data_IF_888807392598
#
_entry.id   IF_888807392598
#
_cell.length_a   1.000
_cell.length_b   1.000
_cell.length_c   1.000
_cell.angle_alpha   90.00
_cell.angle_beta   90.00
_cell.angle_gamma   90.00
#
_symmetry.space_group_name_H-M   'P 1'
#
loop_
_entity.id
_entity.type
_entity.pdbx_description
1 polymer ?
#
# COMPACT_ATOMS: atom_id res chain seq x y z
N UNK A 1 23.02 -33.25 6.20
CA UNK A 1 21.82 -33.21 6.06
C UNK A 1 21.24 -33.22 7.54
N UNK A 2 20.60 -33.86 7.89
CA UNK A 2 19.84 -34.30 8.89
C UNK A 2 19.82 -33.18 10.14
N UNK A 3 20.46 -32.88 10.31
CA UNK A 3 21.17 -31.35 11.72
C UNK A 3 21.07 -30.45 11.23
N UNK A 4 20.98 -30.24 9.80
CA UNK A 4 20.86 -28.55 9.25
C UNK A 4 19.40 -28.50 9.28
N UNK A 5 18.45 -29.66 9.04
CA UNK A 5 17.02 -29.79 9.22
C UNK A 5 16.28 -29.31 10.03
N UNK A 6 16.96 -30.02 11.71
CA UNK A 6 16.71 -29.41 13.08
C UNK A 6 16.72 -27.95 13.16
N UNK A 7 17.70 -27.41 12.75
CA UNK A 7 18.55 -26.15 12.82
C UNK A 7 18.02 -25.62 12.11
N UNK A 8 17.33 -25.49 11.05
CA UNK A 8 16.81 -24.66 9.83
C UNK A 8 15.20 -24.47 10.85
N UNK A 9 14.88 -25.66 11.48
CA UNK A 9 12.90 -25.88 12.35
C UNK A 9 13.20 -25.28 13.66
N UNK A 10 14.22 -25.14 14.27
CA UNK A 10 14.43 -24.30 15.52
C UNK A 10 14.86 -22.83 15.31
N UNK A 11 15.15 -22.34 14.36
CA UNK A 11 15.17 -21.19 13.45
C UNK A 11 13.95 -20.62 13.22
N UNK A 12 13.13 -21.24 12.61
CA UNK A 12 11.97 -21.18 12.23
C UNK A 12 11.04 -20.62 13.28
N UNK A 13 11.03 -21.49 14.54
CA UNK A 13 10.07 -21.47 15.43
C UNK A 13 10.82 -20.01 16.63
N UNK A 14 12.14 -20.08 16.69
CA UNK A 14 12.70 -18.88 17.11
C UNK A 14 12.49 -17.18 16.53
N UNK A 15 12.89 -17.35 15.36
CA UNK A 15 12.62 -15.91 14.05
C UNK A 15 11.18 -15.62 13.68
N UNK A 16 10.28 -16.73 14.16
CA UNK A 16 8.74 -16.78 13.56
C UNK A 16 8.57 -16.93 11.94
N UNK A 17 9.84 -16.75 11.10
CA UNK A 17 9.91 -17.35 9.81
C UNK A 17 8.86 -18.28 9.30
N UNK A 18 8.47 -18.93 8.48
CA UNK A 18 8.24 -20.03 8.02
C UNK A 18 9.37 -20.72 7.67
N UNK A 19 9.21 -22.37 7.83
CA UNK A 19 10.60 -23.06 7.54
C UNK A 19 10.79 -23.13 6.25
N UNK A 20 9.78 -22.98 5.46
CA UNK A 20 10.04 -23.07 3.77
C UNK A 20 10.39 -22.08 3.16
N UNK A 21 10.82 -21.13 3.64
CA UNK A 21 11.50 -19.19 3.52
C UNK A 21 12.76 -19.34 4.27
N UNK A 22 12.78 -20.23 5.13
CA UNK A 22 14.27 -20.11 5.62
C UNK A 22 14.79 -21.56 5.01
N UNK A 23 13.89 -22.66 4.87
CA UNK A 23 14.92 -23.64 3.74
C UNK A 23 15.06 -23.16 2.27
N UNK A 24 14.34 -22.13 2.09
CA UNK A 24 14.62 -21.01 0.52
C UNK A 24 15.65 -20.80 0.15
N UNK A 25 16.11 -19.52 1.29
CA UNK A 25 16.99 -18.97 1.70
C UNK A 25 18.49 -19.67 1.51
N UNK A 26 18.25 -21.03 2.79
CA UNK A 26 19.39 -21.91 2.67
C UNK A 26 19.84 -22.25 1.40
N UNK A 27 18.84 -22.94 1.05
CA UNK A 27 19.07 -23.70 -0.30
C UNK A 27 19.96 -22.54 -1.37
N UNK A 28 19.50 -21.20 -1.73
CA UNK A 28 19.86 -20.50 -2.52
C UNK A 28 21.63 -20.23 -1.90
N UNK A 29 21.65 -19.88 -1.11
CA UNK A 29 23.24 -19.69 -0.22
C UNK A 29 23.87 -20.61 -0.49
N UNK A 30 23.38 -22.18 -0.32
CA UNK A 30 24.27 -23.12 -0.27
C UNK A 30 24.47 -23.39 -1.82
N UNK A 31 23.59 -23.30 -2.74
CA UNK A 31 23.75 -23.12 -4.13
C UNK A 31 25.00 -22.54 -4.51
N UNK A 32 25.36 -20.92 -4.09
CA UNK A 32 25.81 -19.82 -4.56
C UNK A 32 27.23 -20.28 -4.12
N UNK A 33 27.26 -21.17 -2.81
CA UNK A 33 28.84 -21.17 -2.26
C UNK A 33 29.39 -22.35 -2.77
N UNK A 34 28.16 -23.30 -3.57
CA UNK A 34 29.44 -24.66 -4.02
C UNK A 34 29.46 -24.24 -5.11
N UNK A 35 29.01 -22.87 -6.09
CA UNK A 35 29.53 -22.87 -7.30
C UNK A 35 30.77 -21.89 -7.27
N UNK A 36 31.14 -20.88 -5.85
CA UNK A 36 32.06 -20.78 -5.70
C UNK A 36 33.12 -21.65 -4.79
N UNK A 37 32.77 -22.41 -4.43
CA UNK A 37 33.90 -23.49 -3.63
C UNK A 37 33.57 -24.69 -3.74
N UNK A 38 34.30 -25.34 -4.62
CA UNK A 38 34.03 -26.89 -5.27
C UNK A 38 34.33 -27.52 -4.18
N UNK A 39 35.40 -27.76 -3.46
CA UNK A 39 36.08 -28.48 -2.84
C UNK A 39 36.56 -28.29 -1.40
N UNK A 40 34.99 -27.43 -1.10
CA UNK A 40 35.60 -26.66 0.48
C UNK A 40 34.06 -27.80 1.52
N UNK A 41 34.53 -28.50 1.94
CA UNK A 41 33.90 -29.68 3.24
C UNK A 41 32.61 -28.36 4.38
N UNK A 42 32.69 -27.81 4.21
CA UNK A 42 32.31 -26.68 5.09
C UNK A 42 30.81 -25.81 4.74
N UNK A 43 30.34 -26.38 3.42
CA UNK A 43 29.71 -24.95 2.38
C UNK A 43 28.76 -25.27 2.98
N UNK A 44 27.98 -26.47 3.60
CA UNK A 44 26.52 -26.65 4.07
C UNK A 44 26.55 -25.55 5.70
N UNK A 45 27.86 -25.89 6.43
CA UNK A 45 28.11 -24.77 7.91
C UNK A 45 28.04 -23.43 7.45
N UNK A 46 28.50 -23.09 5.81
CA UNK A 46 28.81 -21.54 5.74
C UNK A 46 27.34 -20.98 5.67
N UNK A 47 26.62 -21.68 4.49
CA UNK A 47 24.98 -21.48 4.06
C UNK A 47 24.78 -21.30 4.95
N UNK A 48 24.43 -22.09 6.08
CA UNK A 48 23.54 -22.24 7.31
C UNK A 48 23.48 -20.69 8.31
N UNK A 49 24.85 -20.41 7.91
CA UNK A 49 25.81 -19.50 9.21
C UNK A 49 25.35 -17.80 8.65
N UNK A 50 24.96 -18.35 7.06
CA UNK A 50 24.51 -16.99 6.39
C UNK A 50 23.06 -16.67 6.38
N UNK A 51 22.70 -17.85 6.45
CA UNK A 51 21.27 -17.43 6.46
C UNK A 51 21.10 -17.18 7.57
N UNK A 52 21.58 -17.78 9.37
CA UNK A 52 21.35 -16.43 10.48
C UNK A 52 21.54 -15.68 10.61
N UNK A 53 22.88 -15.44 10.23
CA UNK A 53 23.16 -13.84 10.30
C UNK A 53 21.82 -12.59 9.28
N UNK A 54 21.67 -13.55 8.09
CA UNK A 54 20.57 -12.62 7.83
C UNK A 54 18.99 -12.15 8.29
N UNK A 55 18.67 -13.39 8.69
CA UNK A 55 17.61 -13.41 9.90
C UNK A 55 18.18 -12.44 10.54
N UNK A 56 18.99 -12.86 11.59
CA UNK A 56 19.43 -11.74 12.86
C UNK A 56 19.52 -10.27 12.13
N UNK A 57 19.67 -10.06 11.47
CA UNK A 57 19.99 -8.39 10.88
C UNK A 57 18.75 -7.84 10.75
N UNK A 58 17.70 -9.06 9.76
CA UNK A 58 16.45 -8.59 10.04
C UNK A 58 16.01 -8.71 11.13
N UNK A 59 15.56 -9.38 12.12
CA UNK A 59 15.13 -9.23 13.48
C UNK A 59 15.59 -8.05 14.20
N UNK A 60 16.95 -7.69 13.82
CA UNK A 60 17.45 -6.26 14.49
C UNK A 60 16.69 -4.88 13.93
N UNK A 61 16.48 -5.44 12.50
CA UNK A 61 15.51 -3.88 12.17
C UNK A 61 14.25 -3.86 12.92
N UNK A 62 13.69 -4.97 13.55
CA UNK A 62 12.25 -5.04 13.98
C UNK A 62 12.59 -4.66 15.50
N UNK A 63 13.45 -4.48 16.27
CA UNK A 63 14.10 -4.49 17.64
C UNK A 63 13.30 -3.30 18.08
N UNK A 64 12.77 -3.39 19.40
CA UNK A 64 12.00 -2.01 20.08
C UNK A 64 10.69 -2.22 18.90
N UNK A 65 10.56 -2.34 18.04
CA UNK A 65 9.19 -1.80 17.30
C UNK A 65 8.24 -3.09 17.60
N UNK A 66 7.30 -2.15 18.33
CA UNK A 66 5.79 -2.80 18.72
C UNK A 66 5.28 -3.56 17.60
N UNK A 67 4.25 -4.56 18.59
CA UNK A 67 3.56 -5.16 17.38
C UNK A 67 2.00 -4.40 17.14
N UNK A 68 1.84 -3.86 16.06
CA UNK A 68 0.41 -3.39 15.23
C UNK A 68 -0.51 -4.45 15.02
N UNK A 69 -1.74 -3.50 14.66
CA UNK A 69 -3.10 -4.48 13.58
C UNK A 69 -3.38 -3.53 12.66
N UNK A 70 -3.85 -3.82 11.71
CA UNK A 70 -4.52 -3.07 10.71
C UNK A 70 -5.71 -3.95 10.35
N UNK A 71 -6.63 -3.72 9.88
CA UNK A 71 -7.87 -3.65 9.49
C UNK A 71 -7.85 -2.82 7.98
N UNK A 72 -7.73 -3.72 7.13
CA UNK A 72 -7.05 -3.66 5.44
C UNK A 72 -8.05 -3.08 4.79
N UNK A 73 -8.31 -1.90 3.96
CA UNK A 73 -9.31 -0.97 3.44
C UNK A 73 -8.67 -1.83 1.99
N UNK A 74 -7.81 -1.52 1.49
CA UNK A 74 -7.38 -1.17 0.15
C UNK A 74 -5.91 -1.83 0.26
N UNK A 75 -5.72 -1.90 -1.27
CA UNK A 75 -3.95 -1.77 -2.12
C UNK A 75 -4.20 -1.15 -3.33
N UNK A 76 -3.25 -0.59 -3.67
CA UNK A 76 -2.79 -0.04 -4.59
C UNK A 76 -2.68 -0.95 -6.05
N UNK A 77 -2.32 -2.06 -5.84
CA UNK A 77 -1.58 -2.81 -6.73
C UNK A 77 -0.58 -2.81 -7.14
N UNK A 78 0.43 -3.28 -8.72
CA UNK A 78 1.57 -2.78 -8.29
C UNK A 78 1.53 -1.41 -9.30
N UNK A 79 2.36 -0.40 -8.69
CA UNK A 79 2.14 0.39 -9.60
C UNK A 79 3.92 0.86 -10.27
N UNK A 80 4.11 1.47 -11.53
CA UNK A 80 5.40 1.67 -11.63
C UNK A 80 5.80 3.20 -11.95
N UNK A 81 6.07 3.85 -10.60
CA UNK A 81 6.11 5.60 -10.95
C UNK A 81 6.83 5.86 -11.61
N UNK A 82 8.19 5.30 -12.26
CA UNK A 82 8.32 6.39 -13.71
C UNK A 82 7.71 6.04 -14.76
N UNK A 83 6.97 4.78 -14.51
CA UNK A 83 5.78 4.25 -16.11
C UNK A 83 4.63 5.61 -15.96
N UNK A 84 4.57 6.00 -14.92
CA UNK A 84 3.50 7.02 -14.44
C UNK A 84 4.01 8.43 -15.24
N UNK A 85 5.37 8.58 -14.94
CA UNK A 85 6.11 9.97 -15.60
C UNK A 85 6.26 10.19 -16.62
N UNK A 86 6.12 8.82 -17.21
CA UNK A 86 6.12 8.71 -18.86
C UNK A 86 5.14 8.57 -19.54
N UNK A 87 3.92 8.35 -19.13
CA UNK A 87 2.59 8.50 -19.13
C UNK A 87 2.34 9.58 -19.27
N UNK A 88 2.51 10.50 -18.50
CA UNK A 88 2.58 12.16 -18.09
C UNK A 88 3.02 12.59 -19.52
N UNK A 89 4.24 12.49 -19.78
CA UNK A 89 5.25 13.34 -20.39
C UNK A 89 4.48 13.26 -22.26
N UNK A 90 4.28 11.51 -22.22
CA UNK A 90 3.79 11.50 -23.51
C UNK A 90 2.45 11.96 -23.88
N UNK A 91 1.15 11.57 -23.00
CA UNK A 91 0.15 12.67 -23.39
C UNK A 91 0.19 14.19 -23.89
N UNK A 92 0.86 14.74 -23.36
CA UNK A 92 0.68 15.99 -23.79
C UNK A 92 1.71 16.39 -25.33
N UNK A 93 1.55 17.10 -25.97
CA UNK A 93 2.26 18.16 -26.71
C UNK A 93 3.87 18.16 -26.87
N UNK A 94 4.74 18.18 -27.46
CA UNK A 94 6.23 17.74 -27.12
C UNK A 94 6.82 19.11 -26.58
N UNK A 95 6.32 20.34 -27.15
CA UNK A 95 6.27 21.78 -27.05
C UNK A 95 6.26 22.02 -25.59
N UNK A 96 4.43 21.79 -25.50
CA UNK A 96 4.46 21.49 -23.97
C UNK A 96 5.07 20.57 -23.10
N UNK A 97 5.52 19.79 -22.78
CA UNK A 97 6.05 18.84 -22.47
C UNK A 97 7.53 19.40 -21.98
N UNK A 98 7.96 20.09 -23.19
CA UNK A 98 9.45 20.51 -23.11
C UNK A 98 9.64 21.69 -21.87
N UNK A 99 8.64 22.84 -22.28
CA UNK A 99 8.03 24.07 -21.36
C UNK A 99 8.06 23.80 -19.60
N UNK A 100 7.35 22.88 -19.21
CA UNK A 100 7.01 22.14 -18.13
C UNK A 100 8.36 21.07 -17.59
N UNK A 101 9.31 20.91 -18.50
CA UNK A 101 10.35 20.25 -17.93
C UNK A 101 10.32 18.89 -17.57
N UNK A 102 9.51 18.66 -18.56
CA UNK A 102 9.05 16.93 -18.35
C UNK A 102 9.71 15.49 -19.45
N UNK A 103 9.99 16.64 -20.80
CA UNK A 103 11.11 16.32 -21.59
C UNK A 103 12.28 17.04 -22.03
N UNK A 104 12.78 16.54 -22.62
CA UNK A 104 13.96 17.56 -23.31
C UNK A 104 13.93 17.79 -24.59
N UNK A 105 14.36 18.56 -25.66
CA UNK A 105 14.05 19.05 -26.52
C UNK A 105 14.26 18.04 -27.65
N UNK A 106 15.01 16.66 -27.22
CA UNK A 106 14.86 15.61 -28.56
C UNK A 106 13.70 14.47 -28.07
N UNK A 107 12.97 15.00 -26.91
CA UNK A 107 11.89 14.01 -27.20
C UNK A 107 11.77 12.81 -25.90
N UNK A 108 12.74 13.17 -25.20
CA UNK A 108 13.40 12.48 -24.18
C UNK A 108 12.62 12.64 -22.64
N UNK A 109 11.68 11.82 -22.48
CA UNK A 109 11.48 11.84 -20.90
C UNK A 109 12.14 12.29 -19.84
N UNK A 110 12.09 12.75 -19.00
CA UNK A 110 12.90 13.64 -17.67
C UNK A 110 13.06 12.91 -16.56
N UNK A 111 13.54 12.62 -15.62
CA UNK A 111 13.40 12.12 -14.04
C UNK A 111 12.82 13.18 -13.52
N UNK A 112 11.46 13.58 -12.78
CA UNK A 112 11.17 14.92 -12.08
C UNK A 112 10.97 14.45 -11.23
N UNK A 113 11.35 13.59 -9.82
CA UNK A 113 11.70 13.09 -9.08
C UNK A 113 12.45 14.01 -8.08
N UNK A 114 12.25 14.82 -7.11
CA UNK A 114 13.66 15.64 -6.32
C UNK A 114 14.04 15.01 -5.41
N UNK A 115 13.22 13.68 -5.25
CA UNK A 115 13.89 12.38 -4.10
C UNK A 115 13.16 11.08 -4.47
N UNK A 116 14.21 10.17 -4.04
CA UNK A 116 13.63 8.85 -3.90
C UNK A 116 14.33 8.59 -2.50
N UNK A 117 13.25 7.70 -1.56
CA UNK A 117 13.14 7.28 -0.50
C UNK A 117 13.78 8.25 0.39
N UNK A 118 13.10 9.67 0.16
CA UNK A 118 13.66 10.53 1.35
C UNK A 118 14.93 11.22 0.83
N UNK A 119 15.66 11.04 -0.13
CA UNK A 119 17.31 11.01 0.12
C UNK A 119 16.82 11.89 -1.43
N UNK A 120 18.10 13.30 -2.30
CA UNK A 120 18.12 13.69 -3.18
C UNK A 120 18.41 13.06 -4.22
N UNK A 121 17.43 13.08 -5.16
CA UNK A 121 17.71 12.33 -6.60
C UNK A 121 18.89 12.67 -7.42
N UNK A 122 19.99 11.79 -7.57
CA UNK A 122 21.36 12.03 -8.32
C UNK A 122 20.77 12.64 -9.63
N UNK A 123 19.83 11.61 -10.16
CA UNK A 123 18.93 11.67 -11.67
C UNK A 123 17.94 12.88 -11.80
N UNK A 124 18.09 13.51 -10.77
CA UNK A 124 16.83 14.49 -10.98
C UNK A 124 17.51 15.58 -11.91
N UNK A 125 16.07 15.70 -12.90
CA UNK A 125 16.84 16.68 -14.40
C UNK A 125 17.35 16.09 -15.51
N UNK A 126 17.38 14.55 -15.08
CA UNK A 126 18.23 13.88 -16.29
C UNK A 126 17.28 13.06 -17.16
N UNK A 127 17.94 12.93 -18.37
CA UNK A 127 16.64 11.86 -19.50
C UNK A 127 16.59 10.26 -18.59
N UNK A 128 14.75 10.01 -18.19
CA UNK A 128 14.57 8.41 -17.71
C UNK A 128 15.04 7.62 -18.40
N UNK A 129 15.93 6.74 -17.74
CA UNK A 129 16.56 5.56 -19.13
C UNK A 129 15.10 4.75 -19.65
N UNK A 130 14.97 4.36 -20.42
CA UNK A 130 13.21 2.97 -20.83
C UNK A 130 13.42 1.79 -20.05
N UNK A 131 14.38 1.12 -19.59
CA UNK A 131 14.63 -0.13 -19.09
C UNK A 131 14.40 0.70 -17.31
N UNK A 132 13.98 1.74 -16.71
CA UNK A 132 14.58 1.99 -15.22
C UNK A 132 12.87 1.90 -15.34
N UNK A 133 12.80 1.08 -14.06
CA UNK A 133 11.57 0.99 -13.41
C UNK A 133 11.55 1.67 -11.99
N UNK A 134 10.58 2.28 -11.00
CA UNK A 134 10.53 2.41 -9.85
C UNK A 134 9.22 1.46 -8.99
N UNK A 135 9.24 0.70 -8.65
CA UNK A 135 7.83 -0.30 -7.89
C UNK A 135 7.23 0.35 -6.89
N UNK A 136 6.17 0.54 -6.67
CA UNK A 136 5.55 0.73 -5.61
C UNK A 136 4.10 -0.22 -4.98
N UNK A 137 3.95 -0.27 -4.16
CA UNK A 137 2.57 -0.97 -3.78
C UNK A 137 2.40 -0.22 -2.29
N UNK A 138 0.84 0.60 -2.39
CA UNK A 138 0.84 0.91 -0.66
C UNK A 138 -0.40 -0.29 -0.25
N UNK A 139 -0.40 -0.39 0.67
CA UNK A 139 -1.47 -0.86 1.57
C UNK A 139 -2.60 -0.04 2.28
N UNK A 140 -3.77 0.28 1.82
CA UNK A 140 -4.13 0.76 3.33
C UNK A 140 -5.01 0.43 3.80
N UNK A 141 -5.19 1.18 5.33
CA UNK A 141 -6.05 0.40 6.25
C UNK A 141 -5.79 1.36 7.32
N UNK A 142 -7.29 0.89 8.48
CA UNK A 142 -6.79 1.75 10.13
C UNK A 142 -6.10 0.98 10.78
N UNK A 143 -5.19 1.42 11.43
CA UNK A 143 -4.46 1.11 12.36
C UNK A 143 -4.68 1.29 13.65
N UNK A 144 -4.05 -0.16 14.64
CA UNK A 144 -4.24 0.57 16.43
C UNK A 144 -3.08 -0.15 16.72
N UNK A 145 -2.53 0.40 18.16
CA UNK A 145 -1.85 -0.59 18.44
C UNK A 145 -2.40 -1.21 19.70
N UNK A 146 -3.77 -1.45 19.75
CA UNK A 146 -4.35 -2.69 20.21
C UNK A 146 -5.25 -3.71 19.03
N UNK A 147 -5.47 -4.96 19.26
CA UNK A 147 -6.56 -6.06 18.87
C UNK A 147 -7.56 -5.70 18.66
N UNK A 148 -7.68 -4.94 19.75
CA UNK A 148 -9.75 -4.22 19.73
C UNK A 148 -9.73 -2.91 19.40
N UNK A 149 -8.79 -2.50 18.64
CA UNK A 149 -9.14 -1.32 17.69
C UNK A 149 -9.16 -0.08 18.35
N UNK A 150 -9.51 0.09 19.88
CA UNK A 150 -10.04 1.33 20.82
C UNK A 150 -9.47 2.80 20.64
N UNK A 151 -7.88 2.63 19.96
CA UNK A 151 -7.74 4.16 19.26
C UNK A 151 -7.16 3.52 17.78
N UNK A 152 -7.73 4.09 16.99
CA UNK A 152 -7.28 3.56 15.62
C UNK A 152 -7.71 4.70 14.86
N UNK A 153 -6.47 4.87 13.87
CA UNK A 153 -6.15 5.83 12.86
C UNK A 153 -5.98 5.11 11.62
N UNK A 154 -6.10 5.92 10.15
CA UNK A 154 -5.84 5.62 9.17
C UNK A 154 -4.51 5.50 9.49
N UNK A 155 -4.18 4.94 8.02
CA UNK A 155 -2.23 4.47 7.85
C UNK A 155 -2.21 4.04 6.36
N UNK A 156 -1.09 4.32 5.73
CA UNK A 156 -0.62 3.46 4.72
C UNK A 156 0.81 2.87 5.39
N UNK A 157 0.58 1.56 4.56
CA UNK A 157 1.84 0.77 4.61
C UNK A 157 2.35 0.76 3.31
N UNK A 158 3.76 1.39 3.00
CA UNK A 158 4.24 1.19 1.51
C UNK A 158 5.71 0.23 1.33
N UNK A 159 5.40 0.03 0.41
CA UNK A 159 6.56 -1.50 -0.36
C UNK A 159 7.44 -0.82 -1.01
N UNK A 160 8.68 -0.92 -1.94
CA UNK A 160 8.68 -0.12 -2.61
C UNK A 160 9.62 -1.34 -3.80
N UNK A 161 10.27 -0.99 -4.74
CA UNK A 161 11.16 -1.85 -5.48
C UNK A 161 10.57 -3.21 -5.68
N UNK A 162 11.98 -4.22 -5.14
CA UNK A 162 11.85 -5.87 -5.10
C UNK A 162 10.62 -5.79 -4.17
N UNK A 163 10.47 -5.19 -3.02
CA UNK A 163 9.25 -5.62 -1.88
C UNK A 163 8.05 -5.24 -1.82
N UNK A 164 7.49 -4.37 -3.19
CA UNK A 164 6.63 -4.14 -4.04
C UNK A 164 6.02 -5.57 -4.87
N UNK A 165 6.85 -6.07 -5.75
CA UNK A 165 7.20 -7.21 -6.31
C UNK A 165 6.59 -8.44 -5.28
N UNK A 166 7.53 -8.84 -4.37
CA UNK A 166 7.31 -9.57 -3.55
C UNK A 166 6.48 -10.14 -2.56
N UNK A 167 6.05 -8.67 -1.99
CA UNK A 167 4.54 -8.55 -1.40
C UNK A 167 3.41 -9.08 -1.64
N UNK A 168 3.16 -9.32 -3.09
CA UNK A 168 2.05 -9.73 -3.47
C UNK A 168 0.65 -8.69 -3.62
N UNK A 169 -0.30 -9.44 -3.80
CA UNK A 169 -1.85 -8.86 -3.29
C UNK A 169 -2.16 -9.17 -2.13
N UNK A 170 -2.50 -8.12 -1.14
CA UNK A 170 -2.97 -8.75 0.48
C UNK A 170 -4.67 -8.74 0.40
N UNK A 171 -5.28 -9.92 0.86
CA UNK A 171 -6.51 -9.75 0.95
C UNK A 171 -7.22 -8.25 1.60
N UNK A 172 -8.27 -7.94 1.44
CA UNK A 172 -8.80 -6.51 1.49
C UNK A 172 -9.91 -7.08 2.67
N UNK A 173 -10.63 -6.11 3.35
CA UNK A 173 -11.27 -6.43 4.80
C UNK A 173 -10.72 -8.08 5.58
N UNK A 174 -10.02 -7.91 5.60
CA UNK A 174 -9.08 -8.61 7.28
C UNK A 174 -8.38 -7.86 7.73
N UNK A 175 -7.71 -8.53 8.82
CA UNK A 175 -7.37 -8.06 9.93
C UNK A 175 -5.66 -8.60 10.10
N UNK A 176 -4.91 -7.87 10.15
CA UNK A 176 -3.28 -8.71 10.34
C UNK A 176 -2.64 -7.88 11.56
N UNK A 177 -2.14 -9.01 11.67
CA UNK A 177 -0.77 -8.40 13.23
C UNK A 177 0.52 -7.88 11.89
N UNK A 178 1.21 -6.60 12.37
CA UNK A 178 2.17 -6.69 11.99
C UNK A 178 3.70 -6.10 12.68
N UNK A 179 4.15 -5.62 12.08
CA UNK A 179 5.69 -4.75 12.85
C UNK A 179 6.33 -4.07 11.64
N UNK A 180 6.17 -3.14 11.73
CA UNK A 180 7.13 -2.00 11.04
C UNK A 180 7.29 -0.91 11.46
N UNK A 181 8.30 0.09 11.08
CA UNK A 181 8.52 1.45 11.51
C UNK A 181 7.73 2.62 10.65
N UNK A 182 7.10 3.37 12.14
CA UNK A 182 6.14 4.40 11.78
C UNK A 182 7.72 5.55 10.94
N UNK A 183 6.84 6.12 10.08
CA UNK A 183 7.82 7.18 9.63
C UNK A 183 6.99 8.28 9.05
N UNK A 184 5.59 8.57 9.34
CA UNK A 184 4.69 9.36 9.85
C UNK A 184 5.48 10.82 9.79
N UNK A 185 5.40 11.80 8.99
CA UNK A 185 5.87 12.72 8.54
C UNK A 185 4.88 13.99 9.41
N UNK A 186 5.46 15.01 9.93
CA UNK A 186 5.13 15.54 10.86
C UNK A 186 4.26 16.51 10.34
N UNK A 187 2.82 16.79 11.01
CA UNK A 187 1.56 17.19 10.26
C UNK A 187 0.78 16.14 9.66
N UNK A 188 1.35 14.95 9.02
CA UNK A 188 0.76 14.19 8.38
C UNK A 188 -0.46 13.31 8.94
N UNK A 189 -1.87 13.37 8.63
CA UNK A 189 -3.64 13.21 8.70
C UNK A 189 -3.64 11.78 9.37
N UNK A 190 -2.99 11.02 8.81
CA UNK A 190 -2.64 9.35 8.55
C UNK A 190 -1.51 8.78 9.32
N UNK A 191 -1.26 7.15 9.82
CA UNK A 191 -0.43 7.36 9.86
C UNK A 191 0.69 6.32 8.69
N UNK A 192 2.54 6.65 8.34
CA UNK A 192 2.67 6.17 7.67
C UNK A 192 4.10 4.77 7.94
N UNK A 193 4.00 3.59 7.80
CA UNK A 193 4.62 2.86 7.61
C UNK A 193 5.50 2.66 6.23
N UNK A 194 6.52 1.90 6.67
CA UNK A 194 7.30 0.97 5.48
C UNK A 194 7.23 -0.32 5.77
N UNK A 195 7.18 -0.88 4.90
CA UNK A 195 7.29 -2.38 4.27
C UNK A 195 9.05 -2.76 4.61
N UNK A 196 9.25 -3.26 5.37
CA UNK A 196 10.68 -3.62 5.31
C UNK A 196 10.73 -5.53 4.83
N UNK A 197 11.91 -5.35 4.98
CA UNK A 197 12.49 -6.92 4.36
C UNK A 197 11.63 -8.46 5.53
N UNK A 198 12.12 -7.25 6.51
CA UNK A 198 11.23 -8.11 7.76
C UNK A 198 9.98 -8.03 8.42
N UNK A 199 9.37 -7.11 7.71
CA UNK A 199 7.95 -6.86 7.86
C UNK A 199 7.10 -8.10 7.73
N UNK A 200 6.13 -8.43 8.18
CA UNK A 200 5.29 -9.55 8.18
C UNK A 200 3.60 -9.29 8.06
N UNK A 201 3.14 -9.31 7.16
CA UNK A 201 1.53 -9.28 7.86
C UNK A 201 1.09 -11.24 8.18
N UNK A 202 0.61 -10.89 9.31
CA UNK A 202 0.05 -12.37 9.80
C UNK A 202 -1.45 -11.91 10.05
N UNK A 203 -2.00 -12.76 9.35
CA UNK A 203 -3.64 -12.52 9.36
C UNK A 203 -4.02 -13.20 10.70
N UNK A 204 -4.99 -12.55 11.39
CA UNK A 204 -5.66 -12.81 12.72
C UNK A 204 -6.98 -13.95 12.37
N UNK A 205 -7.40 -14.39 13.01
CA UNK A 205 -8.56 -15.68 12.70
C UNK A 205 -9.88 -14.77 13.01
N UNK A 206 -9.57 -14.08 14.06
CA UNK A 206 -10.89 -13.45 14.35
C UNK A 206 -10.66 -11.66 13.50
N UNK A 207 -12.16 -11.68 12.54
CA UNK A 207 -12.15 -10.59 12.33
C UNK A 207 -12.96 -9.60 13.46
N UNK A 208 -11.93 -8.14 13.14
CA UNK A 208 -12.88 -7.22 14.16
C UNK A 208 -13.84 -6.53 12.91
N UNK A 209 -15.38 -6.97 13.93
CA UNK A 209 -16.31 -6.01 13.29
C UNK A 209 -16.48 -4.82 12.15
N UNK A 210 -16.16 -4.30 10.78
CA UNK A 210 -15.84 -3.56 10.01
C UNK A 210 -16.65 -1.86 11.05
N UNK A 211 -18.18 -2.36 11.60
CA UNK A 211 -19.57 -1.44 11.53
C UNK A 211 -18.30 -0.53 13.01
N UNK A 212 -17.72 -1.94 14.31
CA UNK A 212 -17.56 -1.15 15.22
C UNK A 212 -16.28 -0.26 15.40
N UNK A 213 -15.14 -0.78 14.01
CA UNK A 213 -14.22 0.16 13.49
C UNK A 213 -14.69 1.74 13.10
N UNK A 214 -15.84 1.69 12.05
CA UNK A 214 -16.30 2.96 11.90
C UNK A 214 -16.75 3.56 12.84
N UNK A 215 -17.81 3.12 13.77
CA UNK A 215 -18.06 3.79 15.15
C UNK A 215 -17.24 4.40 15.89
N UNK A 216 -16.01 4.38 15.58
CA UNK A 216 -14.77 4.92 16.49
C UNK A 216 -13.56 5.87 15.49
N UNK A 217 -14.67 6.33 14.33
CA UNK A 217 -13.86 7.27 13.43
C UNK A 217 -14.73 8.47 13.11
N UNK A 218 -13.73 9.26 12.73
CA UNK A 218 -14.84 10.55 12.63
C UNK A 218 -15.34 10.77 11.21
N UNK A 219 -16.62 10.07 11.37
CA UNK A 219 -17.22 9.90 9.87
C UNK A 219 -17.94 11.75 9.21
N UNK A 220 -17.85 11.55 8.02
CA UNK A 220 -18.21 12.21 7.37
C UNK A 220 -19.39 12.32 6.40
N UNK A 221 -20.29 13.03 5.80
CA UNK A 221 -21.29 12.60 5.01
C UNK A 221 -21.49 13.56 3.68
N UNK A 222 -21.89 12.96 2.54
CA UNK A 222 -21.26 13.10 1.14
C UNK A 222 -21.79 14.77 0.64
N UNK A 223 -22.62 15.05 1.48
CA UNK A 223 -23.37 16.45 1.36
C UNK A 223 -22.52 17.68 2.01
N UNK A 224 -21.68 17.53 2.71
CA UNK A 224 -20.26 17.86 3.12
C UNK A 224 -18.74 18.07 2.16
N UNK A 225 -18.79 17.50 1.31
CA UNK A 225 -17.76 16.90 0.22
C UNK A 225 -16.92 18.41 -0.23
N UNK A 226 -18.09 19.51 -0.54
CA UNK A 226 -17.08 20.68 -0.35
C UNK A 226 -16.44 21.27 1.05
N UNK A 227 -17.20 21.44 1.92
CA UNK A 227 -16.61 22.08 3.06
C UNK A 227 -15.83 21.04 3.14
N UNK A 228 -15.46 19.75 2.97
CA UNK A 228 -14.47 18.88 3.43
C UNK A 228 -13.19 19.24 2.45
N UNK A 229 -12.99 19.56 1.46
CA UNK A 229 -12.38 20.03 0.14
C UNK A 229 -11.62 21.15 0.57
N UNK A 230 -12.64 22.36 0.75
CA UNK A 230 -11.88 23.65 1.96
C UNK A 230 -11.34 23.82 2.40
N UNK A 231 -11.91 22.76 4.01
CA UNK A 231 -10.64 22.57 4.76
C UNK A 231 -9.21 21.63 4.68
N UNK A 232 -9.07 21.26 3.97
CA UNK A 232 -7.57 20.48 3.03
C UNK A 232 -7.24 20.85 2.38
N UNK A 233 -8.04 21.97 1.40
CA UNK A 233 -7.48 22.56 0.27
C UNK A 233 -5.79 23.52 0.34
N UNK A 234 -5.59 23.99 1.77
CA UNK A 234 -4.38 24.20 2.32
C UNK A 234 -3.36 23.46 2.98
N UNK A 235 -3.49 22.21 3.27
CA UNK A 235 -2.96 21.03 3.63
C UNK A 235 -1.70 20.87 2.72
N UNK A 236 -0.47 20.77 3.33
CA UNK A 236 0.52 20.29 2.59
C UNK A 236 0.67 18.88 2.25
N UNK A 237 -0.20 17.89 2.99
CA UNK A 237 -0.79 16.39 2.68
C UNK A 237 -1.73 16.62 2.24
N UNK A 238 -2.59 15.72 1.38
CA UNK A 238 -3.76 15.37 0.71
C UNK A 238 -4.13 14.15 1.76
N UNK A 239 -5.65 14.85 2.43
CA UNK A 239 -6.19 14.31 3.69
C UNK A 239 -6.69 13.47 2.74
N UNK A 240 -6.73 12.16 3.70
CA UNK A 240 -8.23 10.91 3.71
C UNK A 240 -8.86 11.07 4.56
N UNK A 241 -10.11 10.99 3.96
CA UNK A 241 -11.27 11.55 4.90
C UNK A 241 -12.78 9.92 4.74
N UNK A 242 -13.06 9.43 5.82
CA UNK A 242 -14.10 8.78 5.40
C UNK A 242 -15.08 8.91 5.38
N UNK A 243 -15.80 9.02 4.22
CA UNK A 243 -17.10 9.63 3.75
C UNK A 243 -18.23 8.45 3.83
N UNK A 244 -19.30 8.70 4.31
CA UNK A 244 -20.36 7.48 4.37
C UNK A 244 -21.64 7.92 2.69
N UNK A 245 -21.79 7.32 2.28
CA UNK A 245 -22.16 7.01 1.11
C UNK A 245 -23.25 6.06 0.30
N UNK A 246 -23.99 6.00 -0.01
CA UNK A 246 -24.72 4.81 -1.04
C UNK A 246 -24.08 4.64 -2.48
N UNK A 247 -23.66 3.45 -2.42
CA UNK A 247 -23.53 2.89 -3.62
C UNK A 247 -24.29 2.66 -4.89
N UNK A 248 -23.79 3.33 -5.39
CA UNK A 248 -24.89 3.31 -7.20
C UNK A 248 -24.73 2.07 -8.19
N UNK A 249 -23.44 2.19 -8.75
CA UNK A 249 -22.94 1.54 -9.05
C UNK A 249 -21.31 1.36 -9.75
N UNK A 250 -21.18 0.62 -10.78
CA UNK A 250 -19.49 0.47 -10.92
C UNK A 250 -18.79 0.17 -12.19
N UNK A 251 -18.08 1.08 -12.42
CA UNK A 251 -17.55 0.62 -13.92
C UNK A 251 -16.21 0.49 -14.00
N UNK A 252 -15.96 -0.84 -14.16
CA UNK A 252 -14.64 -1.06 -14.72
C UNK A 252 -13.78 -0.41 -15.94
N UNK A 253 -12.17 -0.61 -15.40
CA UNK A 253 -11.15 0.58 -16.38
C UNK A 253 -10.04 -0.37 -16.43
N UNK A 254 -9.18 -0.06 -17.77
CA UNK A 254 -8.12 -0.88 -17.10
C UNK A 254 -7.14 -0.59 -16.01
N UNK A 255 -7.20 0.94 -16.16
CA UNK A 255 -6.47 1.74 -14.84
C UNK A 255 -7.02 1.60 -14.04
N UNK A 256 -8.18 1.40 -13.63
CA UNK A 256 -9.30 1.79 -12.18
C UNK A 256 -10.30 1.59 -12.29
N UNK A 257 -11.01 1.53 -11.23
CA UNK A 257 -12.78 0.98 -11.03
C UNK A 257 -13.21 2.56 -10.90
N UNK A 258 -14.13 2.80 -11.61
CA UNK A 258 -14.77 3.73 -11.30
C UNK A 258 -15.99 3.72 -10.53
N UNK A 259 -15.95 4.23 -9.35
CA UNK A 259 -17.34 3.88 -8.20
C UNK A 259 -18.02 4.91 -8.05
N UNK A 260 -19.56 4.99 -8.69
CA UNK A 260 -20.80 6.10 -8.23
C UNK A 260 -21.05 5.94 -7.21
N UNK A 261 -21.00 7.09 -6.38
CA UNK A 261 -22.07 6.98 -4.58
C UNK A 261 -22.92 8.48 -4.67
N UNK A 262 -23.93 7.99 -3.61
CA UNK A 262 -24.74 9.42 -3.63
C UNK A 262 -25.29 9.43 -2.41
N UNK A 263 -25.89 10.33 -1.71
CA UNK A 263 -26.30 10.93 -0.40
C UNK A 263 -27.45 9.78 -0.20
N UNK A 264 -27.89 8.94 -0.56
CA UNK A 264 -28.54 8.09 -0.35
C UNK A 264 -30.50 8.55 -0.92
N UNK A 265 -30.54 10.16 -1.23
CA UNK A 265 -32.10 10.73 -1.83
C UNK A 265 -31.36 10.10 -3.45
N UNK A 266 -31.12 9.70 -3.98
CA UNK A 266 -31.14 9.55 -5.24
C UNK A 266 -31.02 11.11 -6.07
N UNK A 267 -31.31 12.02 -5.66
CA UNK A 267 -31.34 13.47 -6.06
C UNK A 267 -30.36 14.22 -6.53
N UNK A 268 -30.01 14.38 -7.28
CA UNK A 268 -28.32 14.94 -7.89
C UNK A 268 -27.54 13.98 -8.51
N UNK A 269 -26.36 14.72 -9.29
CA UNK A 269 -25.26 13.94 -10.29
C UNK A 269 -24.01 13.16 -8.90
N UNK A 270 -24.16 11.83 -9.40
CA UNK A 270 -23.57 10.85 -8.21
C UNK A 270 -22.04 11.53 -8.13
N UNK A 271 -21.68 11.17 -7.17
CA UNK A 271 -19.91 11.54 -6.74
C UNK A 271 -19.10 10.52 -7.22
N UNK A 272 -17.81 10.61 -8.60
CA UNK A 272 -17.69 9.81 -8.87
C UNK A 272 -16.30 9.50 -7.78
N UNK A 273 -15.95 8.20 -7.33
CA UNK A 273 -14.95 7.83 -6.46
C UNK A 273 -13.67 6.96 -7.69
N UNK A 274 -12.56 7.09 -7.48
CA UNK A 274 -11.96 6.65 -8.66
C UNK A 274 -10.87 5.19 -7.58
N UNK A 275 -11.09 4.28 -7.86
CA UNK A 275 -10.31 3.28 -7.03
C UNK A 275 -9.20 2.87 -8.17
N UNK A 276 -7.83 1.69 -7.34
CA UNK A 276 -7.44 1.68 -8.28
C UNK A 276 -7.52 0.34 -9.13
N UNK A 277 -7.01 -0.46 -10.36
CA UNK A 277 -7.39 -1.14 -11.17
C UNK A 277 -7.22 -2.45 -10.34
N UNK A 278 -8.09 -2.98 -11.07
CA UNK A 278 -8.58 -4.54 -10.01
C UNK A 278 -9.29 -4.46 -8.49
N UNK A 279 -9.47 -3.43 -8.25
CA UNK A 279 -10.13 -3.46 -6.77
C UNK A 279 -11.36 -3.84 -7.16
N UNK A 280 -11.60 -5.09 -6.00
CA UNK A 280 -12.83 -5.88 -5.92
C UNK A 280 -13.87 -5.10 -5.06
N UNK A 281 -15.23 -4.93 -6.16
CA UNK A 281 -16.32 -4.32 -5.85
C UNK A 281 -17.15 -5.57 -5.37
N UNK A 282 -18.08 -5.69 -3.88
CA UNK A 282 -18.30 -7.05 -3.56
C UNK A 282 -19.81 -6.12 -2.98
N UNK A 283 -20.06 -5.19 -3.54
CA UNK A 283 -21.14 -4.49 -3.26
C UNK A 283 -22.53 -4.05 -3.89
N UNK A 284 -23.65 -3.92 -3.50
CA UNK A 284 -25.02 -3.82 -4.38
C UNK A 284 -25.54 -2.28 -4.19
N UNK A 285 -26.12 -2.19 -5.46
CA UNK A 285 -26.57 -1.15 -5.43
C UNK A 285 -27.80 -0.86 -4.26
N UNK A 286 -27.47 0.94 -3.25
CA UNK A 286 -28.03 0.95 -2.27
C UNK A 286 -27.38 0.54 -1.16
N UNK A 287 -26.57 -0.37 -1.00
CA UNK A 287 -26.06 -0.59 -0.19
C UNK A 287 -24.97 1.08 1.04
N UNK A 288 -25.17 1.18 2.00
CA UNK A 288 -24.26 2.08 2.67
C UNK A 288 -22.81 2.09 2.83
N UNK A 289 -22.18 2.73 2.38
CA UNK A 289 -20.46 2.77 2.56
C UNK A 289 -20.07 3.59 2.60
N UNK A 290 -18.45 3.34 3.51
CA UNK A 290 -17.63 4.11 4.28
C UNK A 290 -16.76 4.18 3.06
N UNK A 291 -16.45 5.42 2.01
CA UNK A 291 -15.62 5.22 1.33
C UNK A 291 -14.06 6.18 1.90
N UNK A 292 -12.83 5.52 1.41
CA UNK A 292 -11.79 5.92 2.61
C UNK A 292 -11.16 6.86 0.85
N UNK A 293 -11.35 8.59 1.11
CA UNK A 293 -10.30 9.05 -0.38
C UNK A 293 -10.00 10.17 0.18
N UNK A 294 -8.93 11.12 -0.66
CA UNK A 294 -8.94 12.14 -0.68
C UNK A 294 -10.04 13.05 -1.91
N UNK A 295 -9.87 13.99 -1.43
CA UNK A 295 -11.41 14.44 -2.36
C UNK A 295 -10.41 15.47 -3.35
N UNK A 296 -10.91 15.55 -4.95
CA UNK A 296 -10.75 16.96 -5.56
C UNK A 296 -11.01 17.37 -6.41
N UNK A 297 -11.50 18.76 -6.32
CA UNK A 297 -12.16 19.61 -7.29
C UNK A 297 -11.57 19.21 -9.11
N UNK A 298 -12.67 19.12 -10.05
CA UNK A 298 -12.08 19.22 -11.23
C UNK A 298 -13.19 19.86 -11.65
N UNK A 299 -12.87 20.78 -12.59
CA UNK A 299 -13.32 22.23 -12.65
C UNK A 299 -15.06 22.32 -11.60
N UNK A 300 -15.96 21.90 -11.95
CA UNK A 300 -17.38 22.39 -11.22
C UNK A 300 -17.55 20.76 -10.58
N UNK A 301 -16.87 19.79 -10.50
CA UNK A 301 -16.95 19.08 -10.04
C UNK A 301 -16.22 18.23 -9.19
N UNK A 302 -16.87 17.37 -7.82
CA UNK A 302 -16.21 16.57 -7.33
C UNK A 302 -16.00 15.25 -7.13
N UNK A 303 -14.43 14.67 -6.97
CA UNK A 303 -14.26 13.37 -7.57
C UNK A 303 -13.46 12.86 -5.99
N UNK A 304 -13.62 11.92 -5.90
CA UNK A 304 -13.01 10.67 -4.77
C UNK A 304 -11.59 10.19 -4.83
N UNK A 305 -10.65 10.30 -5.15
CA UNK A 305 -9.00 9.44 -5.16
C UNK A 305 -9.24 8.27 -3.51
N UNK A 306 -10.04 6.74 -4.17
CA UNK A 306 -10.21 6.33 -2.86
C UNK A 306 -8.84 5.57 -2.76
N UNK A 307 -8.96 5.11 -1.91
CA UNK A 307 -7.57 4.30 -0.98
C UNK A 307 -8.45 2.83 -0.79
N UNK A 308 -10.31 3.17 -0.84
CA UNK A 308 -10.29 1.75 -0.04
C UNK A 308 -12.38 1.88 0.07
N UNK A 309 -13.31 1.23 0.59
CA UNK A 309 -14.17 1.14 1.62
C UNK A 309 -14.34 0.43 2.87
N UNK A 310 -15.36 0.53 3.23
CA UNK A 310 -15.85 -0.76 3.78
C UNK A 310 -17.84 -0.64 3.92
N UNK A 311 -18.09 -1.87 3.80
CA UNK A 311 -19.83 -1.94 3.82
C UNK A 311 -20.24 -1.13 5.34
N UNK A 312 -21.00 -0.45 5.96
CA UNK A 312 -21.55 0.12 6.74
C UNK A 312 -23.10 -0.93 7.09
N UNK A 313 -23.87 -0.90 6.03
CA UNK A 313 -25.23 -1.23 5.68
C UNK A 313 -25.45 -2.32 4.87
N UNK A 314 -25.93 -2.83 4.53
CA UNK A 314 -26.72 -3.73 3.39
C UNK A 314 -28.39 -3.69 3.35
N UNK A 315 -28.29 -3.50 2.03
CA UNK A 315 -29.79 -3.08 2.16
C UNK A 315 -30.45 -4.29 2.12
N UNK A 316 -30.03 -5.43 1.71
CA UNK A 316 -30.57 -6.80 1.85
C UNK A 316 -30.81 -7.50 2.99
N UNK A 317 -30.17 -6.86 3.83
CA UNK A 317 -30.20 -7.60 5.35
C UNK A 317 -31.13 -6.74 6.54
N UNK A 318 -31.82 -5.89 6.11
CA UNK A 318 -33.03 -5.14 6.84
C UNK A 318 -34.58 -5.74 6.20
N UNK A 319 -34.72 -6.72 5.20
CA UNK A 319 -35.73 -6.81 4.87
C UNK A 319 -36.60 -8.24 5.82
#
# INVERSE_FOLDING_TARGET
MKEIKKLLKELSEKSGYPLEEIEETYREKLKRLKEKYSDRDDVEQLAYRQTLMQLKREARFLEGVPTRYIYVIGESGLEDRLDRIRRRAMNMPLEEAVAQGLMTPDGKVIDTREKVYGRPNPNYGSPLPDSAHSYERDIYGIVSDSPSFDDCQLCVIRAFDRRAEELGHIPIWKTYAFRAKEKTPEGCPYRVFNYAAATRLTELPETVDPVDILNKLDLRELHEIEEIHRAYEKSDFRAVVPIVAYFENAVPREESVLVFVSNGTWEGEPVMCIFPPAYPVEIEQGDEIVVFGSIRKQRDEFRIDAWGYMVRYRQNEGS
#
